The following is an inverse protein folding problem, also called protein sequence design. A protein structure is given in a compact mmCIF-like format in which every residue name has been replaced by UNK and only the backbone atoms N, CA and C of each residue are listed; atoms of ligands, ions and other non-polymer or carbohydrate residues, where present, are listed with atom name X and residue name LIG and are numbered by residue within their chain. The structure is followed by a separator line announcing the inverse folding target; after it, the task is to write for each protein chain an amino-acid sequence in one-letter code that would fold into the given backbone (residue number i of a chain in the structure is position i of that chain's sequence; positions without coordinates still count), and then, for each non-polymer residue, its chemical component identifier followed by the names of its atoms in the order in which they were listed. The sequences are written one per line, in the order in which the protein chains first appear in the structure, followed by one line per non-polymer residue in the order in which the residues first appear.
data_IF_079257835259
#
_entry.id   IF_079257835259
#
_cell.length_a   1.000
_cell.length_b   1.000
_cell.length_c   1.000
_cell.angle_alpha   90.00
_cell.angle_beta   90.00
_cell.angle_gamma   90.00
#
_symmetry.space_group_name_H-M   'P 1'
#
loop_
_entity.id
_entity.type
_entity.pdbx_description
1 polymer ?
#
# COMPACT_ATOMS: atom_id res chain seq x y z
N UNK A 1 -11.98 22.67 -0.64
CA UNK A 1 -10.82 22.47 0.67
C UNK A 1 -9.96 21.24 -0.01
N UNK A 2 -8.51 21.45 -0.61
CA UNK A 2 -7.93 20.38 -0.68
C UNK A 2 -6.90 20.50 0.41
N UNK A 3 -6.53 18.83 1.22
CA UNK A 3 -6.10 18.83 2.17
C UNK A 3 -5.05 17.76 2.49
N UNK A 4 -3.73 17.98 1.84
CA UNK A 4 -3.09 17.53 2.08
C UNK A 4 -1.59 16.73 3.40
N UNK A 5 -1.70 16.31 3.39
CA UNK A 5 -0.74 15.80 4.79
C UNK A 5 -0.22 14.36 5.02
N UNK A 6 0.90 14.29 5.91
CA UNK A 6 1.76 13.23 5.88
C UNK A 6 1.53 12.97 7.56
N UNK A 7 1.35 11.71 7.39
CA UNK A 7 1.08 11.03 8.90
C UNK A 7 1.64 9.09 8.70
N UNK A 8 1.93 8.71 9.60
CA UNK A 8 2.68 7.27 9.83
C UNK A 8 1.28 6.58 10.12
N UNK A 9 1.50 5.43 10.11
CA UNK A 9 0.52 4.15 10.23
C UNK A 9 -0.23 4.09 11.56
N UNK A 10 0.37 4.32 12.53
CA UNK A 10 0.02 4.58 14.11
C UNK A 10 -1.38 5.98 14.02
N UNK A 11 -1.39 6.99 13.63
CA UNK A 11 -1.69 7.39 13.40
C UNK A 11 -3.30 7.78 12.67
N UNK A 12 -3.65 6.53 11.79
CA UNK A 12 -4.48 6.61 10.18
C UNK A 12 -6.01 7.32 10.92
N UNK A 13 -6.21 6.14 12.41
CA UNK A 13 -7.29 6.05 13.05
C UNK A 13 -7.57 7.65 13.96
N UNK A 14 -6.92 8.04 14.25
CA UNK A 14 -7.28 9.85 14.61
C UNK A 14 -6.98 10.49 13.70
N UNK A 15 -6.17 10.60 12.50
CA UNK A 15 -5.96 11.67 11.30
C UNK A 15 -6.58 11.52 10.32
N UNK A 16 -6.70 10.26 10.20
CA UNK A 16 -7.45 10.26 8.30
C UNK A 16 -8.43 10.62 8.35
N UNK A 17 -9.54 11.30 7.50
CA UNK A 17 -11.19 11.21 7.80
C UNK A 17 -11.55 10.17 7.32
N UNK A 18 -13.09 9.98 7.09
CA UNK A 18 -13.73 9.04 6.29
C UNK A 18 -13.95 9.66 5.51
N UNK A 19 -13.32 10.04 4.29
CA UNK A 19 -13.60 10.48 3.27
C UNK A 19 -13.12 10.22 2.07
N UNK A 20 -13.51 10.26 0.80
CA UNK A 20 -12.46 9.63 -0.51
C UNK A 20 -11.27 10.51 -0.50
N UNK A 21 -10.16 10.07 -1.50
CA UNK A 21 -8.77 10.75 -1.73
C UNK A 21 -8.19 9.62 -2.12
N UNK A 22 -6.84 10.02 -2.58
CA UNK A 22 -5.38 9.60 -2.77
C UNK A 22 -5.09 9.47 -1.64
N UNK A 23 -3.57 7.96 -1.27
CA UNK A 23 -2.38 7.94 -0.91
C UNK A 23 -1.59 7.37 -1.44
N UNK A 24 -0.44 7.93 -0.94
CA UNK A 24 0.74 7.64 -1.34
C UNK A 24 1.71 6.85 -0.02
N UNK A 25 1.90 6.03 -0.57
CA UNK A 25 2.61 5.14 0.58
C UNK A 25 4.93 5.32 -0.12
N UNK A 26 5.51 6.21 1.24
CA UNK A 26 6.57 6.70 0.53
C UNK A 26 7.32 5.69 1.80
N UNK A 27 8.47 5.19 1.36
CA UNK A 27 9.87 4.95 2.74
C UNK A 27 10.38 6.05 2.78
N UNK A 28 11.08 6.54 4.13
CA UNK A 28 11.53 7.38 5.12
C UNK A 28 12.81 7.83 3.91
N UNK A 29 13.61 6.89 3.16
CA UNK A 29 14.84 7.16 2.32
C UNK A 29 13.71 7.64 1.00
N UNK A 30 12.13 8.03 0.61
CA UNK A 30 11.87 8.60 -0.07
C UNK A 30 11.25 7.93 -1.91
N UNK A 31 11.77 6.29 -1.71
CA UNK A 31 11.30 5.11 -2.26
C UNK A 31 9.58 5.38 -2.22
N UNK A 32 9.24 5.42 -4.03
CA UNK A 32 7.57 5.88 -3.90
C UNK A 32 7.63 3.90 -4.11
N UNK A 33 6.63 3.27 -2.62
CA UNK A 33 6.22 2.14 -2.78
C UNK A 33 4.47 2.00 -3.77
N UNK A 34 3.92 2.99 -2.68
CA UNK A 34 2.84 2.58 -3.36
C UNK A 34 1.73 4.03 -3.53
N UNK A 35 1.10 4.24 -4.67
CA UNK A 35 -0.18 5.10 -4.70
C UNK A 35 -1.27 4.30 -4.70
N UNK A 36 -2.82 5.00 -4.25
CA UNK A 36 -3.83 4.35 -4.42
C UNK A 36 -4.75 4.96 -4.37
N UNK A 37 -5.82 5.02 -4.39
CA UNK A 37 -6.99 5.77 -4.09
C UNK A 37 -8.34 5.16 -3.34
N UNK A 38 -9.42 5.57 -2.97
CA UNK A 38 -10.28 4.97 -1.92
C UNK A 38 -11.23 5.95 -2.01
N UNK A 39 -12.74 5.28 -1.83
CA UNK A 39 -13.66 6.29 -1.57
C UNK A 39 -13.71 6.32 0.26
N UNK A 40 -12.99 5.43 0.74
CA UNK A 40 -12.68 5.92 2.21
C UNK A 40 -11.70 5.52 2.68
N UNK A 41 -10.52 6.71 2.67
CA UNK A 41 -9.24 6.60 2.65
C UNK A 41 -9.11 5.63 4.19
N UNK A 42 -10.02 6.18 5.39
CA UNK A 42 -9.52 5.75 6.76
C UNK A 42 -9.77 4.03 6.82
N UNK A 43 -10.54 3.91 6.30
CA UNK A 43 -10.79 2.37 5.84
C UNK A 43 -9.76 1.76 5.48
N UNK A 44 -9.38 2.14 4.18
CA UNK A 44 -8.26 1.52 3.36
C UNK A 44 -7.01 1.30 3.95
N UNK A 45 -6.54 2.31 4.47
CA UNK A 45 -5.41 3.00 5.47
C UNK A 45 -5.12 1.66 6.28
N UNK A 46 -6.08 1.68 7.03
CA UNK A 46 -6.37 0.66 8.39
C UNK A 46 -6.10 -1.07 7.34
N UNK A 47 -6.48 -1.08 6.77
CA UNK A 47 -6.38 -2.76 5.84
C UNK A 47 -5.39 -2.57 5.53
N UNK A 48 -4.09 -1.61 4.90
CA UNK A 48 -3.03 -1.78 4.84
C UNK A 48 -2.45 -1.63 5.84
N UNK A 49 -2.51 -1.20 7.18
CA UNK A 49 -1.68 -1.17 7.99
C UNK A 49 -1.69 -2.03 8.71
N UNK A 50 -2.73 -3.40 8.61
CA UNK A 50 -3.12 -4.27 9.16
C UNK A 50 -2.75 -5.71 8.74
N UNK A 51 -2.28 -5.42 7.53
CA UNK A 51 -0.89 -6.26 6.50
C UNK A 51 -1.41 -8.00 6.73
N UNK A 52 -2.71 -7.87 6.60
CA UNK A 52 -3.33 -9.40 7.61
C UNK A 52 -2.62 -10.76 7.07
N UNK A 53 -2.35 -12.01 7.16
CA UNK A 53 -1.77 -12.60 7.03
C UNK A 53 -2.78 -13.61 6.60
N UNK A 54 -3.59 -13.49 7.07
CA UNK A 54 -4.92 -14.31 7.16
C UNK A 54 -5.93 -14.00 5.88
N UNK A 55 -5.37 -13.09 5.20
CA UNK A 55 -6.00 -12.25 3.69
C UNK A 55 -5.27 -12.83 2.73
N UNK A 56 -3.76 -12.90 2.76
CA UNK A 56 -3.24 -13.68 2.15
C UNK A 56 -3.51 -15.53 1.51
N UNK A 57 -4.13 -15.86 0.92
CA UNK A 57 -4.25 -17.04 0.32
C UNK A 57 -3.71 -17.39 -0.98
N UNK A 58 -2.85 -19.22 -0.59
CA UNK A 58 -2.66 -19.82 -2.24
C UNK A 58 -3.60 -20.24 -2.66
N UNK A 59 -3.65 -20.01 -3.91
CA UNK A 59 -4.67 -20.42 -4.68
C UNK A 59 -4.74 -22.09 -4.94
N UNK A 60 -5.38 -22.79 -5.00
CA UNK A 60 -5.30 -24.09 -5.07
C UNK A 60 -4.31 -24.95 -6.34
N UNK A 61 -3.21 -25.80 -5.35
CA UNK A 61 -2.35 -26.21 -6.51
C UNK A 61 -0.60 -25.52 -6.70
N UNK A 62 -1.24 -24.30 -5.53
CA UNK A 62 -0.17 -22.76 -6.06
C UNK A 62 0.82 -23.06 -4.73
N UNK A 63 2.18 -22.06 -5.01
CA UNK A 63 3.24 -22.27 -4.40
C UNK A 63 3.48 -20.58 -4.10
N UNK A 64 3.88 -20.52 -2.19
CA UNK A 64 4.33 -20.20 -1.73
C UNK A 64 5.57 -18.70 -2.28
N UNK A 65 6.46 -19.30 -3.00
CA UNK A 65 7.66 -18.95 -3.68
C UNK A 65 7.28 -17.86 -4.89
N UNK A 66 6.09 -18.40 -5.71
CA UNK A 66 5.53 -17.71 -6.64
C UNK A 66 4.24 -16.71 -7.19
N UNK A 67 4.96 -15.40 -6.43
CA UNK A 67 3.77 -14.18 -6.40
C UNK A 67 2.21 -14.75 -7.45
N UNK A 68 2.35 -14.82 -8.36
CA UNK A 68 0.94 -14.97 -9.30
C UNK A 68 0.33 -16.12 -8.44
N UNK A 69 0.73 -16.83 -7.18
CA UNK A 69 -0.26 -18.14 -6.90
C UNK A 69 -0.51 -17.97 -5.38
N UNK A 70 -0.48 -16.23 -5.12
CA UNK A 70 -0.55 -15.71 -3.51
C UNK A 70 -1.81 -14.72 -4.03
N UNK A 71 -3.13 -14.80 -3.76
CA UNK A 71 -4.29 -14.13 -4.04
C UNK A 71 -4.18 -13.35 -2.67
N UNK A 72 -4.49 -11.64 -2.64
CA UNK A 72 -4.85 -10.63 -1.94
C UNK A 72 -6.35 -10.30 -1.45
N UNK A 73 -7.18 -10.81 -0.46
CA UNK A 73 -8.76 -10.73 -0.46
C UNK A 73 -8.77 -9.25 0.41
N UNK A 74 -7.78 -8.37 0.32
CA UNK A 74 -7.84 -7.33 1.38
C UNK A 74 -6.78 -6.11 0.68
N UNK A 75 -5.72 -6.29 1.07
CA UNK A 75 -4.60 -5.36 0.98
C UNK A 75 -3.82 -6.18 -0.23
N UNK A 76 -3.90 -5.37 -1.33
CA UNK A 76 -2.30 -5.80 -2.34
C UNK A 76 -0.90 -5.46 -1.76
N UNK A 77 -1.33 -4.25 -1.19
CA UNK A 77 0.10 -4.19 -0.58
C UNK A 77 0.63 -4.87 0.52
N UNK A 78 -0.05 -5.83 1.05
CA UNK A 78 0.37 -7.08 2.15
C UNK A 78 1.36 -8.36 1.43
N UNK A 79 0.89 -8.38 0.19
CA UNK A 79 1.34 -9.42 -0.65
C UNK A 79 2.69 -8.98 -1.27
N UNK A 80 2.77 -7.27 -1.88
CA UNK A 80 3.42 -7.17 -2.05
C UNK A 80 5.03 -6.77 -1.39
N UNK A 81 4.65 -6.78 -0.23
CA UNK A 81 5.38 -6.78 0.82
C UNK A 81 5.93 -8.04 1.26
N UNK A 82 5.20 -8.89 1.14
CA UNK A 82 5.08 -10.40 1.40
C UNK A 82 6.59 -10.87 0.21
N UNK A 83 6.41 -10.12 -0.82
CA UNK A 83 7.57 -10.70 -2.06
C UNK A 83 8.39 -9.63 -2.02
N UNK A 84 8.56 -8.92 -1.47
CA UNK A 84 9.81 -7.48 -0.88
C UNK A 84 10.78 -7.85 -0.56
N UNK A 85 12.14 -7.93 -1.39
CA UNK A 85 13.19 -8.28 -0.45
C UNK A 85 14.08 -7.39 -1.13
N UNK A 86 15.34 -6.96 -0.54
CA UNK A 86 15.45 -6.77 0.87
C UNK A 86 15.34 -5.69 2.11
N UNK A 87 14.40 -5.83 2.86
CA UNK A 87 14.12 -4.58 3.78
C UNK A 87 15.35 -4.85 5.41
N UNK A 88 16.20 -4.29 5.24
CA UNK A 88 16.90 -4.77 6.62
C UNK A 88 16.44 -4.58 7.72
N UNK A 89 16.75 -5.58 8.56
CA UNK A 89 16.25 -5.68 9.90
C UNK A 89 14.68 -6.14 10.04
N UNK A 90 13.50 -6.52 8.83
CA UNK A 90 12.24 -6.33 9.26
C UNK A 90 12.15 -7.53 8.20
N UNK A 91 11.20 -8.95 8.66
CA UNK A 91 10.57 -9.86 8.29
C UNK A 91 9.83 -9.73 7.24
N UNK A 92 9.23 -9.27 6.02
CA UNK A 92 7.93 -8.92 5.77
C UNK A 92 7.32 -10.58 4.99
N UNK A 93 7.84 -11.54 5.14
CA UNK A 93 6.96 -12.79 5.32
C UNK A 93 5.99 -13.29 6.31
N UNK A 94 6.32 -12.56 7.38
CA UNK A 94 5.45 -11.95 8.44
C UNK A 94 4.42 -11.10 9.00
N UNK A 95 3.33 -10.97 9.06
CA UNK A 95 2.39 -10.05 9.19
C UNK A 95 2.93 -8.91 10.32
N UNK A 96 3.79 -9.16 11.47
CA UNK A 96 4.68 -8.70 12.11
C UNK A 96 5.86 -7.83 11.43
N UNK A 97 6.12 -8.21 11.17
CA UNK A 97 7.77 -7.40 10.27
C UNK A 97 6.84 -6.62 9.17
N UNK A 98 6.06 -7.24 8.78
CA UNK A 98 5.37 -5.89 7.54
C UNK A 98 4.98 -5.08 8.30
N UNK A 99 3.94 -4.88 9.45
CA UNK A 99 3.49 -3.87 10.01
C UNK A 99 4.56 -2.94 10.86
N UNK A 100 5.73 -3.89 11.40
CA UNK A 100 6.55 -2.74 11.86
C UNK A 100 7.41 -2.14 11.00
N UNK A 101 7.96 -2.74 9.90
CA UNK A 101 8.63 -2.23 8.53
C UNK A 101 7.47 -0.55 7.92
N UNK A 102 6.33 -0.51 7.67
CA UNK A 102 5.20 0.07 7.54
C UNK A 102 5.34 1.77 8.65
N UNK A 103 5.14 0.78 9.69
CA UNK A 103 5.26 1.66 11.00
C UNK A 103 6.65 2.78 10.95
N UNK A 104 7.72 1.71 10.93
CA UNK A 104 9.24 2.59 10.97
C UNK A 104 10.14 3.06 10.14
N UNK A 105 9.34 2.42 9.06
CA UNK A 105 10.06 2.70 7.75
C UNK A 105 9.34 3.59 6.44
N UNK A 106 8.11 3.68 6.51
CA UNK A 106 7.45 4.69 5.93
C UNK A 106 6.73 5.42 6.39
N UNK A 107 5.93 6.39 5.72
CA UNK A 107 4.69 6.88 5.75
C UNK A 107 3.92 6.91 4.91
N UNK A 108 3.22 8.00 5.14
CA UNK A 108 1.51 7.87 3.72
C UNK A 108 1.57 9.52 3.92
N UNK A 109 1.85 9.89 2.21
CA UNK A 109 0.79 11.27 1.71
C UNK A 109 -0.61 11.04 1.42
N UNK A 110 -1.60 11.65 2.04
CA UNK A 110 -2.86 11.77 2.11
C UNK A 110 -3.34 12.78 1.48
N UNK A 111 -4.09 12.62 0.35
CA UNK A 111 -4.84 14.12 -0.26
C UNK A 111 -6.75 13.75 0.24
N UNK A 112 -7.17 14.61 0.68
CA UNK A 112 -8.43 14.31 0.82
C UNK A 112 -9.21 14.79 -0.37
N UNK A 113 -9.90 14.11 -1.43
CA UNK A 113 -10.94 15.06 -2.23
C UNK A 113 -12.35 15.01 -1.69
N UNK A 114 -13.46 15.60 -2.97
CA UNK A 114 -14.47 15.48 -2.73
C UNK A 114 -15.42 14.70 -2.77
N UNK A 115 -14.59 14.02 -4.47
CA UNK A 115 -15.30 12.85 -4.60
C UNK A 115 -13.84 11.60 -4.87
N UNK A 116 -14.57 10.55 -5.40
CA UNK A 116 -13.94 9.66 -5.94
C UNK A 116 -12.81 9.25 -7.12
N UNK A 117 -14.10 10.37 -7.75
CA UNK A 117 -13.28 10.53 -9.33
C UNK A 117 -12.47 11.62 -9.14
N UNK A 118 -12.56 12.45 -8.50
CA UNK A 118 -11.27 13.45 -8.18
C UNK A 118 -10.07 12.82 -7.87
N UNK A 119 -10.46 11.72 -7.03
CA UNK A 119 -9.01 11.37 -6.33
C UNK A 119 -7.84 10.11 -7.76
N UNK A 120 -9.22 9.57 -8.36
CA UNK A 120 -9.14 8.78 -9.78
C UNK A 120 -8.32 9.83 -10.79
N UNK A 121 -8.31 11.00 -11.30
CA UNK A 121 -7.81 11.84 -11.91
C UNK A 121 -6.37 11.93 -11.75
N UNK A 122 -6.38 12.39 -9.89
CA UNK A 122 -4.77 12.13 -9.72
C UNK A 122 -4.18 11.40 -9.15
N UNK A 123 -4.80 9.95 -9.21
CA UNK A 123 -4.24 8.96 -9.30
C UNK A 123 -3.56 8.82 -10.97
N UNK A 124 -4.12 8.80 -12.06
CA UNK A 124 -3.63 8.60 -12.81
C UNK A 124 -2.25 9.62 -13.35
N UNK A 125 -2.67 10.92 -12.61
CA UNK A 125 -1.55 11.67 -13.12
C UNK A 125 -0.11 11.47 -12.52
N UNK A 126 -0.78 11.19 -10.70
CA UNK A 126 0.78 10.29 -10.30
C UNK A 126 1.42 9.13 -10.96
N UNK A 127 0.35 8.22 -11.43
CA UNK A 127 1.10 7.15 -12.32
C UNK A 127 1.70 7.50 -13.32
N UNK A 128 1.12 8.46 -14.28
CA UNK A 128 2.02 8.75 -15.48
C UNK A 128 3.73 9.49 -15.02
N UNK A 129 3.46 10.31 -13.85
CA UNK A 129 4.69 11.09 -13.33
C UNK A 129 5.88 10.28 -12.80
N UNK A 130 5.38 9.45 -12.01
CA UNK A 130 6.10 8.54 -10.97
C UNK A 130 6.42 7.20 -10.76
N UNK A 131 7.51 6.73 -11.18
CA UNK A 131 7.97 4.99 -10.88
C UNK A 131 7.78 4.29 -9.57
N UNK A 132 6.24 4.40 -9.32
CA UNK A 132 5.93 3.22 -8.06
C UNK A 132 6.64 1.89 -8.08
N UNK A 133 6.97 1.28 -7.31
CA UNK A 133 7.42 -0.26 -7.00
C UNK A 133 6.08 -1.15 -6.91
N UNK A 134 4.78 -0.77 -6.32
CA UNK A 134 4.35 -1.80 -6.55
C UNK A 134 2.65 -0.77 -7.19
N UNK A 135 2.72 -1.44 -8.37
CA UNK A 135 1.50 -0.70 -9.37
C UNK A 135 0.71 -1.94 -9.76
N UNK A 136 -0.89 -1.58 -9.92
CA UNK A 136 -1.79 -2.64 -9.85
C UNK A 136 -1.92 -3.49 -10.90
N UNK A 137 -2.01 -4.79 -10.14
CA UNK A 137 -1.34 -6.19 -10.94
C UNK A 137 -0.47 -6.61 -11.15
N UNK A 138 -0.35 -7.68 -9.82
CA UNK A 138 0.82 -8.75 -10.55
C UNK A 138 1.14 -9.46 -11.48
N UNK A 139 1.02 -8.61 -12.88
CA UNK A 139 2.07 -8.83 -13.93
C UNK A 139 3.04 -8.44 -14.05
N UNK A 140 4.31 -9.17 -14.67
CA UNK A 140 5.58 -8.59 -15.55
C UNK A 140 6.62 -8.17 -14.11
N UNK A 141 7.53 -9.18 -14.05
CA UNK A 141 8.69 -8.93 -13.62
C UNK A 141 9.33 -7.67 -14.63
N UNK A 142 9.72 -6.80 -14.02
CA UNK A 142 10.80 -6.26 -15.16
C UNK A 142 11.95 -6.24 -13.79
N UNK A 143 12.59 -7.52 -14.27
CA UNK A 143 14.19 -7.21 -14.36
C UNK A 143 14.42 -6.02 -15.12
N UNK A 144 15.52 -5.46 -14.45
CA UNK A 144 16.23 -4.50 -14.88
C UNK A 144 18.23 -5.60 -14.52
#
# INVERSE_FOLDING_TARGET
MERSFRIRFSEIETTVPTAPGLYEIVTDEGGLLKVGISGNLRRRLSQHRQSRQSRLKLKEGGDWSNPSDVMSKQSILAKHLFFYSPATGFDLKTEAGRQAFLEQRCHILVKVTSTREEARELERDMEQSATYRFMGITNSFLSC
#
